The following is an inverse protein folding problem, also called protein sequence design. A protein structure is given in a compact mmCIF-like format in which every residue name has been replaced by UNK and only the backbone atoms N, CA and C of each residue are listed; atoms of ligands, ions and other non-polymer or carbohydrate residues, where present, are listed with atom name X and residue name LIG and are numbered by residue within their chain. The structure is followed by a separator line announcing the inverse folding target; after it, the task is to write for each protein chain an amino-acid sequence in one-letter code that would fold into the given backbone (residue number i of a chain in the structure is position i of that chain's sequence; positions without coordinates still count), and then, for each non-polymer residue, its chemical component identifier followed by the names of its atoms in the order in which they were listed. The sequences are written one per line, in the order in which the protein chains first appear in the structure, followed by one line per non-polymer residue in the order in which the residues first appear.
data_IF_154288832755
#
_entry.id   IF_154288832755
#
_cell.length_a   1.000
_cell.length_b   1.000
_cell.length_c   1.000
_cell.angle_alpha   90.00
_cell.angle_beta   90.00
_cell.angle_gamma   90.00
#
_symmetry.space_group_name_H-M   'P 1'
#
loop_
_entity.id
_entity.type
_entity.pdbx_description
1 polymer ?
#
# COMPACT_ATOMS: atom_id res chain seq x y z
N UNK A 1 13.22 4.69 -20.44
CA UNK A 1 14.43 5.60 -19.79
C UNK A 1 13.64 4.97 -18.29
N UNK A 2 14.21 4.16 -17.88
CA UNK A 2 14.47 3.37 -16.39
C UNK A 2 15.68 2.66 -15.43
N UNK A 3 16.32 3.67 -16.33
CA UNK A 3 17.87 3.41 -15.48
C UNK A 3 17.97 4.12 -14.06
N UNK A 4 17.83 2.88 -12.79
CA UNK A 4 18.01 2.70 -11.52
C UNK A 4 17.04 3.34 -10.67
N UNK A 5 16.46 2.42 -10.32
CA UNK A 5 15.09 2.30 -9.26
C UNK A 5 16.09 1.18 -8.56
N UNK A 6 16.84 1.51 -7.78
CA UNK A 6 17.31 0.65 -6.99
C UNK A 6 16.64 1.08 -5.48
N UNK A 7 16.66 0.09 -5.07
CA UNK A 7 15.87 -0.14 -3.70
C UNK A 7 16.87 -0.41 -2.79
N UNK A 8 17.50 0.85 -2.13
CA UNK A 8 18.50 1.57 -1.45
C UNK A 8 17.83 2.25 -0.30
N UNK A 9 16.49 2.71 -0.55
CA UNK A 9 15.81 3.49 0.41
C UNK A 9 15.03 2.91 0.84
N UNK A 10 14.20 2.78 2.28
CA UNK A 10 12.85 2.22 2.83
C UNK A 10 12.18 2.98 2.14
N UNK A 11 11.77 4.50 2.07
CA UNK A 11 10.85 5.16 1.78
C UNK A 11 10.54 4.68 0.17
N UNK A 12 11.34 4.66 -0.63
CA UNK A 12 10.87 3.74 -2.09
C UNK A 12 10.05 2.70 -2.58
N UNK A 13 10.30 1.86 -0.97
CA UNK A 13 9.87 0.50 -1.06
C UNK A 13 8.60 1.01 -0.65
N UNK A 14 8.14 1.45 0.75
CA UNK A 14 6.98 2.03 0.65
C UNK A 14 6.15 2.71 -0.17
N UNK A 15 6.73 3.75 -0.87
CA UNK A 15 6.09 3.93 -2.14
C UNK A 15 5.72 3.16 -3.22
N UNK A 16 6.47 2.52 -3.28
CA UNK A 16 6.62 1.00 -4.98
C UNK A 16 5.13 0.33 -4.37
N UNK A 17 5.39 -0.35 -2.90
CA UNK A 17 4.29 -1.12 -2.48
C UNK A 17 2.78 -0.24 -1.79
N UNK A 18 2.80 0.49 -1.26
CA UNK A 18 1.63 1.12 -1.12
C UNK A 18 1.20 2.59 -2.03
N UNK A 19 1.65 2.43 -3.22
CA UNK A 19 1.36 3.42 -4.13
C UNK A 19 1.46 3.36 -5.54
N UNK A 20 2.44 3.03 -5.85
CA UNK A 20 2.58 2.46 -7.46
C UNK A 20 1.74 1.28 -8.10
N UNK A 21 1.84 0.53 -7.20
CA UNK A 21 1.44 -1.36 -7.72
C UNK A 21 0.16 -0.98 -7.44
N UNK A 22 -0.57 -0.33 -6.30
CA UNK A 22 -2.05 -0.12 -5.87
C UNK A 22 -2.76 0.84 -7.57
N UNK A 23 -1.78 2.18 -7.20
CA UNK A 23 -2.67 2.26 -9.16
C UNK A 23 -2.67 1.78 -10.07
N UNK A 24 -1.45 1.07 -10.25
CA UNK A 24 -1.26 0.42 -11.80
C UNK A 24 -2.45 -0.54 -11.41
N UNK A 25 -2.92 -1.49 -9.86
CA UNK A 25 -4.15 -2.72 -10.02
C UNK A 25 -5.19 -2.01 -10.37
N UNK A 26 -5.09 -0.53 -9.69
CA UNK A 26 -6.93 -0.38 -9.89
C UNK A 26 -6.84 0.39 -11.08
N UNK A 27 -5.67 1.28 -11.63
CA UNK A 27 -6.05 1.37 -13.35
C UNK A 27 -6.13 0.93 -14.36
N UNK A 28 -5.96 -0.59 -13.84
CA UNK A 28 -6.31 -1.65 -14.94
C UNK A 28 -7.91 -2.06 -14.83
N UNK A 29 -7.83 -2.17 -12.95
CA UNK A 29 -9.43 -2.41 -13.34
C UNK A 29 -10.19 -1.95 -13.31
N UNK A 30 -9.62 0.04 -13.54
CA UNK A 30 -11.03 0.42 -13.74
C UNK A 30 -11.24 0.50 -15.53
N UNK A 31 -10.08 0.49 -16.27
CA UNK A 31 -9.96 0.52 -17.75
C UNK A 31 -10.48 -0.82 -18.24
N UNK A 32 -10.42 -1.84 -17.73
CA UNK A 32 -10.49 -3.22 -17.80
C UNK A 32 -12.38 -3.43 -17.96
N UNK A 33 -12.94 -2.74 -16.61
CA UNK A 33 -14.37 -2.95 -16.14
C UNK A 33 -14.30 -4.98 -15.92
N UNK A 34 -13.20 -5.57 -15.19
CA UNK A 34 -13.27 -6.82 -15.22
C UNK A 34 -13.17 -7.18 -13.46
N UNK A 35 -14.27 -7.57 -13.32
CA UNK A 35 -14.78 -7.71 -11.61
C UNK A 35 -13.51 -8.51 -10.90
N UNK A 36 -12.78 -9.28 -11.51
CA UNK A 36 -11.44 -10.10 -10.55
C UNK A 36 -10.42 -8.85 -10.49
N UNK A 37 -10.12 -8.17 -11.18
CA UNK A 37 -8.77 -6.71 -10.80
C UNK A 37 -9.54 -6.38 -9.90
N UNK A 38 -10.55 -5.67 -10.01
CA UNK A 38 -11.39 -5.20 -8.66
C UNK A 38 -11.16 -5.85 -7.17
N UNK A 39 -11.50 -6.70 -7.37
CA UNK A 39 -11.31 -8.15 -6.11
C UNK A 39 -9.66 -7.80 -5.39
N UNK A 40 -8.95 -8.14 -7.02
CA UNK A 40 -7.65 -8.13 -6.35
C UNK A 40 -6.80 -6.75 -6.25
N UNK A 41 -7.51 -5.78 -6.64
CA UNK A 41 -6.98 -4.42 -6.08
C UNK A 41 -7.53 -4.43 -4.70
N UNK A 42 -8.83 -4.18 -4.33
CA UNK A 42 -9.38 -4.29 -2.91
C UNK A 42 -8.64 -5.44 -1.80
N UNK A 43 -7.99 -6.53 -2.36
CA UNK A 43 -7.71 -7.30 -1.72
C UNK A 43 -6.12 -7.00 -0.97
N UNK A 44 -5.50 -6.43 -1.95
CA UNK A 44 -4.27 -5.83 -2.42
C UNK A 44 -4.32 -5.00 -0.89
N UNK A 45 -4.95 -4.18 -1.38
CA UNK A 45 -4.95 -3.12 -0.37
C UNK A 45 -5.35 -3.26 0.81
N UNK A 46 -6.23 -3.98 1.16
CA UNK A 46 -6.85 -4.50 2.70
C UNK A 46 -5.67 -5.30 3.06
N UNK A 47 -5.21 -6.24 2.43
CA UNK A 47 -4.06 -7.41 3.26
C UNK A 47 -2.61 -6.81 3.16
N UNK A 48 -1.91 -6.31 1.82
CA UNK A 48 -0.80 -5.58 1.98
C UNK A 48 -0.91 -4.22 2.24
N UNK A 49 -1.30 -3.02 1.56
CA UNK A 49 -0.86 -1.82 1.95
C UNK A 49 -1.62 -1.50 3.24
N UNK A 50 -2.80 -1.82 3.94
CA UNK A 50 -2.97 -1.39 5.15
C UNK A 50 -2.10 -1.49 6.33
N UNK A 51 -1.74 -0.94 7.33
CA UNK A 51 -0.93 -0.83 8.26
C UNK A 51 -1.66 -1.58 9.44
N UNK A 52 -2.80 -0.87 9.21
CA UNK A 52 -3.93 -1.26 10.61
C UNK A 52 -4.63 -2.67 10.79
N UNK A 53 -3.83 -3.16 12.13
CA UNK A 53 -4.08 -4.26 12.38
C UNK A 53 -5.81 -4.20 12.58
N UNK A 54 -6.48 -5.46 11.78
CA UNK A 54 -7.60 -5.88 12.67
C UNK A 54 -7.34 -7.73 13.27
N UNK A 55 -7.60 -7.45 14.43
CA UNK A 55 -7.16 -9.03 15.13
C UNK A 55 -8.36 -9.80 14.80
N UNK A 56 -9.50 -9.21 14.03
CA UNK A 56 -10.82 -9.98 14.09
C UNK A 56 -10.61 -10.95 13.09
N UNK A 57 -10.35 -10.25 11.72
CA UNK A 57 -10.12 -10.40 10.62
C UNK A 57 -9.01 -11.14 9.85
N UNK A 58 -7.81 -10.91 10.72
CA UNK A 58 -6.45 -10.76 10.56
C UNK A 58 -6.25 -9.99 8.98
N UNK A 59 -6.68 -8.96 9.28
CA UNK A 59 -6.41 -8.12 8.33
C UNK A 59 -5.05 -7.06 8.51
N UNK A 60 -4.47 -6.72 7.23
CA UNK A 60 -3.48 -5.66 7.45
C UNK A 60 -2.14 -5.78 8.34
N UNK A 61 -2.25 -7.05 9.01
CA UNK A 61 -0.69 -7.88 9.57
C UNK A 61 0.30 -7.83 8.69
N UNK A 62 0.52 -8.06 7.24
CA UNK A 62 1.71 -8.33 6.57
C UNK A 62 2.09 -6.73 6.20
N UNK A 63 0.91 -5.79 6.01
CA UNK A 63 1.02 -4.12 6.16
C UNK A 63 1.97 -4.15 6.92
N UNK A 64 1.09 -3.99 8.06
CA UNK A 64 2.30 -3.67 9.37
C UNK A 64 3.04 -4.34 9.48
N UNK A 65 3.46 -5.40 9.53
CA UNK A 65 5.09 -6.00 9.53
C UNK A 65 6.26 -5.65 8.38
N UNK A 66 5.58 -5.17 7.52
CA UNK A 66 6.35 -4.60 6.28
C UNK A 66 6.97 -3.53 6.73
N UNK A 67 5.78 -2.38 6.93
CA UNK A 67 5.90 -0.57 7.15
C UNK A 67 6.99 -0.88 8.39
N UNK A 68 6.94 -1.42 9.24
CA UNK A 68 7.90 -1.52 10.64
C UNK A 68 9.56 -2.28 10.00
N UNK A 69 9.22 -3.55 9.28
CA UNK A 69 10.35 -4.30 9.36
C UNK A 69 11.39 -2.90 7.84
N UNK A 70 10.52 -1.94 7.33
CA UNK A 70 11.29 -1.21 6.41
C UNK A 70 11.91 0.37 7.16
N UNK A 71 11.21 0.14 8.45
CA UNK A 71 11.28 1.53 9.22
C UNK A 71 12.52 1.04 10.49
N UNK A 72 12.67 -0.04 10.66
CA UNK A 72 13.61 -0.41 11.47
C UNK A 72 14.84 -0.90 10.79
N UNK A 73 14.97 -1.17 9.44
CA UNK A 73 15.85 -1.39 8.50
C UNK A 73 16.41 0.56 8.35
N UNK A 74 16.05 1.52 8.06
CA UNK A 74 16.11 2.53 7.99
C UNK A 74 16.77 3.19 9.11
N UNK A 75 16.41 2.63 10.38
CA UNK A 75 17.11 3.16 11.86
C UNK A 75 18.45 2.52 11.90
N UNK A 76 18.80 1.30 11.66
CA UNK A 76 19.84 -0.35 11.63
C UNK A 76 20.60 1.12 10.54
N UNK A 77 20.36 1.72 9.32
CA UNK A 77 21.18 2.79 8.64
C UNK A 77 21.63 3.90 8.90
N UNK A 78 20.72 4.42 10.27
CA UNK A 78 20.90 5.44 10.34
C UNK A 78 20.55 6.70 9.85
N UNK A 79 19.87 6.77 9.09
CA UNK A 79 19.74 7.52 7.40
C UNK A 79 18.84 8.01 8.36
N UNK A 80 18.53 9.30 8.67
CA UNK A 80 17.52 10.12 9.44
C UNK A 80 16.07 10.69 8.36
N UNK A 81 16.83 11.08 7.10
CA UNK A 81 15.61 11.33 6.33
C UNK A 81 14.76 9.98 5.73
N UNK A 82 15.77 8.98 5.47
CA UNK A 82 15.01 7.41 5.07
C UNK A 82 13.72 7.73 6.50
N UNK A 83 14.82 7.67 7.70
CA UNK A 83 13.60 7.45 9.00
C UNK A 83 12.35 8.12 8.80
N UNK A 84 12.43 9.78 8.45
CA UNK A 84 11.37 10.40 8.75
C UNK A 84 10.79 10.17 6.96
N UNK A 85 10.95 10.17 6.21
CA UNK A 85 10.05 9.53 5.23
C UNK A 85 9.34 8.34 4.69
N UNK A 86 9.48 7.45 5.86
CA UNK A 86 9.07 6.20 6.26
C UNK A 86 8.00 6.35 7.17
N UNK A 87 8.44 7.09 8.13
CA UNK A 87 7.31 7.17 8.89
C UNK A 87 6.50 8.44 8.59
N UNK A 88 6.38 9.31 7.76
CA UNK A 88 5.80 10.21 7.32
C UNK A 88 4.65 9.02 6.41
N UNK A 89 5.44 8.78 5.22
CA UNK A 89 4.40 7.40 4.57
C UNK A 89 3.51 6.77 5.15
N UNK A 90 4.03 5.90 6.27
CA UNK A 90 3.45 5.13 6.98
C UNK A 90 2.17 5.87 7.50
N UNK A 91 2.38 7.16 8.29
CA UNK A 91 1.11 7.65 9.13
C UNK A 91 0.35 8.09 7.92
N UNK A 92 0.53 8.53 6.48
CA UNK A 92 -0.47 9.12 5.62
C UNK A 92 -1.32 7.40 5.15
N UNK A 93 -0.68 6.62 5.07
CA UNK A 93 -1.09 5.27 4.45
C UNK A 93 -2.25 4.46 5.95
N UNK A 94 -2.03 4.84 7.14
CA UNK A 94 -2.55 4.89 8.25
C UNK A 94 -3.73 5.52 8.53
N UNK A 95 -3.84 6.61 7.83
CA UNK A 95 -4.57 7.77 7.88
C UNK A 95 -5.73 7.17 6.62
N UNK A 96 -5.01 7.20 5.79
CA UNK A 96 -5.96 6.77 4.27
C UNK A 96 -7.25 6.04 4.81
N UNK A 97 -6.31 4.25 5.27
CA UNK A 97 -7.45 3.56 5.88
C UNK A 97 -8.09 4.20 7.20
N UNK A 98 -7.95 4.76 7.93
CA UNK A 98 -8.52 5.30 9.24
C UNK A 98 -9.74 5.86 8.81
N UNK A 99 -9.28 6.96 7.58
CA UNK A 99 -10.92 7.85 7.03
C UNK A 99 -11.26 7.22 6.46
N UNK A 100 -11.42 5.82 5.55
CA UNK A 100 -12.11 4.99 4.85
C UNK A 100 -11.96 5.90 3.43
N UNK A 101 -10.78 6.10 3.42
CA UNK A 101 -10.78 6.72 1.82
C UNK A 101 -10.75 5.80 1.00
N UNK A 102 -10.16 4.84 1.04
CA UNK A 102 -9.71 3.44 0.50
C UNK A 102 -11.11 3.49 -0.14
N UNK A 103 -12.10 3.39 0.73
CA UNK A 103 -14.17 2.68 0.40
C UNK A 103 -14.08 3.94 -0.57
N UNK A 104 -13.65 5.27 -0.31
CA UNK A 104 -14.21 6.02 -1.72
C UNK A 104 -13.38 5.60 -3.07
N UNK A 105 -12.68 5.61 -2.86
CA UNK A 105 -11.60 4.78 -4.13
C UNK A 105 -12.23 3.79 -4.75
N UNK A 106 -13.13 2.62 -4.43
CA UNK A 106 -13.00 1.15 -4.98
C UNK A 106 -14.42 1.79 -5.57
N UNK A 107 -15.35 2.76 -5.53
CA UNK A 107 -16.54 3.11 -5.87
C UNK A 107 -16.95 3.33 -7.47
N UNK A 108 -15.87 3.06 -8.54
CA UNK A 108 -16.08 3.21 -9.11
C UNK A 108 -15.75 2.46 -10.01
N UNK A 109 -14.95 1.18 -9.47
CA UNK A 109 -15.10 -0.03 -9.91
C UNK A 109 -15.91 -1.39 -10.20
N UNK A 110 -16.00 -1.98 -10.79
CA UNK A 110 -17.11 -2.79 -11.18
C UNK A 110 -16.86 -4.18 -10.29
N UNK A 111 -17.16 -4.18 -9.09
CA UNK A 111 -17.62 -6.28 -8.14
C UNK A 111 -18.72 -6.63 -8.41
N UNK A 112 -19.62 -6.62 -9.72
CA UNK A 112 -20.73 -7.26 -10.17
C UNK A 112 -19.69 -8.85 -10.51
N UNK A 113 -19.94 -9.61 -10.16
CA UNK A 113 -19.76 -11.35 -10.83
C UNK A 113 -20.57 -11.52 -11.49
N UNK A 114 -20.29 -11.87 -12.77
CA UNK A 114 -20.92 -12.65 -13.79
C UNK A 114 -22.07 -13.73 -12.99
#
# INVERSE_FOLDING_TARGET
MLKNFKFDKGWKLLIYFDIIVPAILYAIALLTDIPFLSGLFHAYEIFIVSPIINFASYIGIVGFVYHLGIIIYAIKKRDLFDIIFCIIITIAIAAFFWFEINYLIIKPLNFMRF
#
